data_IF_167688375429
#
_entry.id   IF_167688375429
#
_cell.length_a   1.000
_cell.length_b   1.000
_cell.length_c   1.000
_cell.angle_alpha   90.00
_cell.angle_beta   90.00
_cell.angle_gamma   90.00
#
_symmetry.space_group_name_H-M   'P 1'
#
loop_
_entity.id
_entity.type
_entity.pdbx_description
1 polymer ?
#
# COMPACT_ATOMS: atom_id res chain seq x y z
N UNK A 1 -32.51 12.49 9.72
CA UNK A 1 -31.94 12.93 8.38
C UNK A 1 -30.16 12.09 8.46
N UNK A 2 -29.41 11.34 8.36
CA UNK A 2 -28.45 10.60 8.61
C UNK A 2 -27.69 9.87 7.73
N UNK A 3 -28.68 9.17 6.80
CA UNK A 3 -28.17 7.53 6.39
C UNK A 3 -27.69 8.05 4.43
N UNK A 4 -28.39 9.28 4.03
CA UNK A 4 -27.77 8.81 2.49
C UNK A 4 -26.80 10.17 2.36
N UNK A 5 -26.09 11.01 3.33
CA UNK A 5 -24.89 11.68 3.47
C UNK A 5 -24.11 10.71 3.30
N UNK A 6 -23.72 10.09 4.06
CA UNK A 6 -23.02 9.21 4.46
C UNK A 6 -22.88 8.32 3.74
N UNK A 7 -23.85 7.18 2.95
CA UNK A 7 -23.24 6.48 1.85
C UNK A 7 -22.83 7.35 0.70
N UNK A 8 -23.52 8.50 0.27
CA UNK A 8 -22.66 9.31 -0.65
C UNK A 8 -21.27 9.80 -0.51
N UNK A 9 -20.65 9.97 0.78
CA UNK A 9 -19.32 10.31 1.21
C UNK A 9 -17.99 8.72 0.96
N UNK A 10 -19.15 7.76 1.22
CA UNK A 10 -18.70 6.57 1.35
C UNK A 10 -18.32 5.78 -0.37
N UNK A 11 -19.11 6.20 -0.92
CA UNK A 11 -18.84 6.13 -2.70
C UNK A 11 -18.43 6.51 -3.03
N UNK A 12 -17.63 8.13 -2.40
CA UNK A 12 -17.07 8.91 -3.23
C UNK A 12 -15.39 8.49 -2.77
N UNK A 13 -14.91 8.42 -1.43
CA UNK A 13 -14.04 7.74 -0.93
C UNK A 13 -13.38 6.43 -1.77
N UNK A 14 -14.44 5.50 -1.91
CA UNK A 14 -14.45 4.34 -2.46
C UNK A 14 -13.69 4.33 -3.92
N UNK A 15 -14.24 5.43 -4.97
CA UNK A 15 -14.14 5.41 -5.82
C UNK A 15 -12.76 6.06 -5.96
N UNK A 16 -12.34 7.14 -4.78
CA UNK A 16 -10.80 8.09 -5.44
C UNK A 16 -9.57 6.79 -4.56
N UNK A 17 -9.95 6.76 -3.92
CA UNK A 17 -8.98 5.59 -3.45
C UNK A 17 -8.92 4.21 -4.61
N UNK A 18 -9.77 3.78 -4.97
CA UNK A 18 -9.32 2.92 -6.81
C UNK A 18 -8.80 3.45 -7.50
N UNK A 19 -8.88 5.11 -8.01
CA UNK A 19 -8.36 5.95 -8.95
C UNK A 19 -6.39 5.93 -8.68
N UNK A 20 -6.56 6.19 -6.74
CA UNK A 20 -5.47 6.31 -6.40
C UNK A 20 -4.55 5.21 -7.09
N UNK A 21 -5.28 4.01 -6.39
CA UNK A 21 -4.28 2.54 -6.81
C UNK A 21 -4.05 2.35 -7.94
N UNK A 22 -5.11 2.40 -9.03
CA UNK A 22 -4.60 2.58 -10.61
C UNK A 22 -3.85 3.62 -10.97
N UNK A 23 -3.60 4.72 -10.26
CA UNK A 23 -2.49 5.64 -10.76
C UNK A 23 -1.02 5.30 -10.28
N UNK A 24 -1.28 4.54 -8.90
CA UNK A 24 -0.12 4.30 -8.27
C UNK A 24 0.49 3.29 -8.91
N UNK A 25 -0.16 2.25 -9.54
CA UNK A 25 0.56 0.91 -10.68
C UNK A 25 0.95 1.56 -12.22
N UNK A 26 0.34 2.84 -12.79
CA UNK A 26 1.04 3.10 -13.89
C UNK A 26 2.36 3.52 -13.26
N UNK A 27 2.61 4.43 -12.12
CA UNK A 27 3.64 5.04 -11.49
C UNK A 27 4.64 3.99 -11.34
N UNK A 28 4.10 3.00 -10.70
CA UNK A 28 5.14 1.64 -10.81
C UNK A 28 5.52 0.97 -11.93
N UNK A 29 4.83 0.64 -13.04
CA UNK A 29 4.81 0.47 -14.27
C UNK A 29 5.93 1.76 -14.98
N UNK A 30 5.77 2.34 -14.74
CA UNK A 30 6.62 3.86 -15.36
C UNK A 30 8.26 3.98 -14.24
N UNK A 31 8.43 2.90 -13.38
CA UNK A 31 9.74 2.99 -12.12
C UNK A 31 9.55 4.28 -11.69
N UNK A 32 8.68 5.00 -11.28
CA UNK A 32 8.68 6.35 -10.79
C UNK A 32 8.09 5.86 -9.29
N UNK A 33 9.45 5.64 -8.23
CA UNK A 33 8.96 5.09 -7.39
C UNK A 33 8.84 6.25 -6.47
N UNK A 34 9.42 7.47 -6.79
CA UNK A 34 9.24 8.36 -5.39
C UNK A 34 8.06 8.84 -5.36
N UNK A 35 7.56 8.89 -6.87
CA UNK A 35 5.98 9.54 -6.76
C UNK A 35 5.11 8.92 -6.40
N UNK A 36 5.00 7.24 -6.73
CA UNK A 36 4.33 6.01 -6.31
C UNK A 36 4.18 6.25 -4.64
N UNK A 37 5.47 6.35 -4.07
CA UNK A 37 5.45 6.77 -2.32
C UNK A 37 4.26 7.78 -1.67
N UNK A 38 4.68 8.75 -2.32
CA UNK A 38 3.64 10.15 -2.14
C UNK A 38 2.55 9.57 -2.36
N UNK A 39 1.99 9.47 -3.50
CA UNK A 39 0.28 9.26 -3.80
C UNK A 39 0.15 7.91 -2.55
N UNK A 40 0.94 7.04 -2.91
CA UNK A 40 0.43 6.59 -1.50
C UNK A 40 0.37 6.93 -0.08
N UNK A 41 1.03 6.92 0.41
CA UNK A 41 1.13 8.03 1.63
C UNK A 41 -0.34 9.02 1.82
N UNK A 42 -0.60 9.30 0.86
CA UNK A 42 -1.96 10.26 0.63
C UNK A 42 -3.07 9.80 0.83
N UNK A 43 -2.62 8.43 -0.06
CA UNK A 43 -4.32 7.60 0.23
C UNK A 43 -4.24 6.72 1.47
N UNK A 44 -3.20 6.46 2.27
CA UNK A 44 -3.15 6.16 3.25
C UNK A 44 -3.92 6.80 4.34
N UNK A 45 -3.13 8.18 4.31
CA UNK A 45 -4.08 9.17 4.79
C UNK A 45 -5.71 9.34 4.66
N UNK A 46 -5.97 9.50 3.47
CA UNK A 46 -7.60 9.54 3.34
C UNK A 46 -8.04 8.23 3.98
N UNK A 47 -7.77 6.93 3.82
CA UNK A 47 -8.24 5.79 4.40
C UNK A 47 -7.99 5.84 6.40
N UNK A 48 -7.31 6.51 6.51
CA UNK A 48 -7.56 6.51 7.74
C UNK A 48 -8.76 7.42 8.61
N UNK A 49 -8.34 8.94 7.75
CA UNK A 49 -10.12 9.40 8.18
C UNK A 49 -10.91 9.01 7.50
N UNK A 50 -11.38 8.09 6.82
CA UNK A 50 -12.33 7.35 6.08
C UNK A 50 -12.37 5.84 7.49
N UNK A 51 -11.43 5.73 8.13
CA UNK A 51 -11.55 4.68 9.09
C UNK A 51 -11.60 3.03 8.00
N UNK A 52 -11.23 2.91 7.13
CA UNK A 52 -11.33 2.28 6.42
C UNK A 52 -9.62 1.01 6.62
N UNK A 53 -9.85 0.19 7.12
CA UNK A 53 -8.74 -0.50 7.70
C UNK A 53 -8.25 -1.50 6.52
N UNK A 54 -9.45 -2.24 5.59
CA UNK A 54 -9.25 -2.91 4.03
C UNK A 54 -8.07 -1.79 3.14
N UNK A 55 -8.69 -0.56 3.17
CA UNK A 55 -7.60 -0.11 1.98
C UNK A 55 -6.47 0.62 3.04
N UNK A 56 -6.37 0.72 3.99
CA UNK A 56 -5.25 1.34 4.72
C UNK A 56 -4.22 -0.27 4.26
N UNK A 57 -4.79 -1.64 4.76
CA UNK A 57 -3.94 -2.21 4.57
C UNK A 57 -3.07 -2.86 3.19
N UNK A 58 -4.18 -2.28 2.05
CA UNK A 58 -4.14 -2.53 0.48
C UNK A 58 -2.81 -1.33 0.08
N UNK A 59 -3.01 -0.44 0.56
CA UNK A 59 -2.04 0.94 0.13
C UNK A 59 -0.91 0.58 1.31
N UNK A 60 -0.62 0.22 2.22
CA UNK A 60 0.22 -0.18 2.70
C UNK A 60 1.11 -1.58 1.94
N UNK A 61 0.28 -2.21 1.63
CA UNK A 61 0.82 -3.48 0.83
C UNK A 61 1.54 -3.17 -0.43
N UNK A 62 1.31 -1.94 -1.04
CA UNK A 62 1.41 -1.57 -2.40
C UNK A 62 2.70 -0.76 -2.19
N UNK A 63 2.51 0.23 -0.67
CA UNK A 63 4.06 0.61 -0.21
C UNK A 63 5.42 -0.31 0.04
N UNK A 64 5.23 -1.25 0.54
CA UNK A 64 6.12 -2.49 0.38
C UNK A 64 6.48 -3.09 -0.93
N UNK A 65 5.80 -3.00 -1.88
CA UNK A 65 6.15 -3.61 -3.14
C UNK A 65 7.06 -2.41 -4.19
N UNK A 66 6.73 -0.62 -3.66
CA UNK A 66 7.53 0.05 -4.34
C UNK A 66 8.68 -0.25 -3.60
N UNK A 67 9.06 -0.13 -2.33
CA UNK A 67 10.48 -0.60 -1.64
C UNK A 67 10.77 -1.63 -2.18
N UNK A 68 10.08 -2.84 -2.04
CA UNK A 68 10.90 -3.72 -3.17
C UNK A 68 11.86 -3.35 -4.14
N UNK A 69 10.44 -3.18 -5.40
CA UNK A 69 10.97 -2.38 -6.62
C UNK A 69 11.93 -1.40 -6.56
N UNK A 70 12.11 -0.80 -5.97
CA UNK A 70 13.22 0.53 -5.58
C UNK A 70 14.58 -0.09 -4.60
N UNK A 71 14.74 -1.62 -4.67
CA UNK A 71 15.35 -2.26 -3.43
C UNK A 71 15.85 -1.49 -2.21
N UNK A 72 14.86 -1.03 -1.83
CA UNK A 72 14.84 -0.27 -0.39
C UNK A 72 14.17 -1.47 0.42
N UNK A 73 14.77 -2.46 0.71
CA UNK A 73 14.66 -3.83 1.40
C UNK A 73 14.54 -3.34 2.92
N UNK A 74 14.99 -2.88 3.40
CA UNK A 74 15.16 -2.64 4.80
C UNK A 74 13.65 -2.18 5.24
N UNK A 75 13.19 -0.73 4.23
CA UNK A 75 11.86 0.12 4.72
C UNK A 75 10.67 -0.69 4.40
N UNK A 76 10.96 -1.78 3.30
CA UNK A 76 9.77 -2.83 2.93
C UNK A 76 9.46 -3.66 4.06
N UNK A 77 10.72 -4.37 4.81
CA UNK A 77 10.69 -5.11 6.33
C UNK A 77 10.12 -4.55 7.22
N UNK A 78 10.73 -3.11 7.51
CA UNK A 78 10.24 -2.63 8.43
C UNK A 78 8.66 -2.29 8.69
N UNK A 79 8.14 -1.91 6.99
CA UNK A 79 6.79 -1.98 7.09
C UNK A 79 5.84 -3.03 7.03
N UNK A 80 6.22 -3.93 6.25
CA UNK A 80 5.94 -5.27 6.18
C UNK A 80 5.53 -5.75 7.86
N UNK A 81 6.43 -5.77 8.70
CA UNK A 81 6.40 -6.26 10.41
C UNK A 81 5.28 -5.13 11.14
N UNK A 82 5.02 -3.83 10.66
CA UNK A 82 4.25 -2.64 11.01
C UNK A 82 2.93 -3.44 10.50
N UNK A 83 2.41 -3.73 9.37
CA UNK A 83 0.92 -4.36 8.71
C UNK A 83 0.87 -5.69 9.06
N UNK A 84 1.19 -6.41 9.08
CA UNK A 84 1.06 -7.50 9.62
C UNK A 84 1.91 -8.01 10.82
N UNK A 85 1.56 -8.09 11.99
CA UNK A 85 2.61 -8.43 12.92
C UNK A 85 2.43 -10.17 13.29
N UNK A 86 1.45 -10.88 12.20
CA UNK A 86 1.36 -12.27 12.53
C UNK A 86 1.75 -12.81 11.35
N UNK A 87 1.94 -12.39 9.97
CA UNK A 87 2.00 -12.95 8.95
C UNK A 87 4.15 -13.18 8.15
N UNK A 88 4.87 -13.09 9.08
CA UNK A 88 5.83 -12.82 9.60
C UNK A 88 6.49 -14.32 8.70
N UNK A 89 6.03 -15.25 8.81
CA UNK A 89 5.99 -16.36 8.46
C UNK A 89 6.39 -17.01 6.99
N UNK A 90 5.25 -16.30 6.12
CA UNK A 90 4.99 -16.80 4.85
C UNK A 90 6.09 -15.54 3.58
N UNK A 91 6.09 -14.43 3.75
CA UNK A 91 6.99 -13.22 3.42
C UNK A 91 8.93 -13.40 3.44
N UNK A 92 8.92 -14.16 4.38
CA UNK A 92 10.39 -14.39 4.84
C UNK A 92 10.81 -15.00 3.92
N UNK A 93 10.42 -16.34 3.96
CA UNK A 93 10.78 -17.24 3.39
C UNK A 93 11.11 -17.03 1.81
N UNK A 94 10.08 -15.62 0.91
CA UNK A 94 10.22 -15.78 -0.04
C UNK A 94 11.02 -14.70 -0.34
N UNK A 95 11.26 -13.22 0.37
CA UNK A 95 12.31 -12.43 0.20
C UNK A 95 13.79 -13.62 0.60
N UNK A 96 14.16 -14.22 1.42
CA UNK A 96 15.24 -14.89 2.12
C UNK A 96 15.51 -15.79 0.61
N UNK A 97 14.78 -16.40 0.05
CA UNK A 97 14.50 -17.11 -1.02
C UNK A 97 15.45 -16.20 -2.30
N UNK A 98 15.04 -15.17 -2.23
CA UNK A 98 15.22 -13.96 -3.78
C UNK A 98 16.32 -13.47 -3.20
N UNK A 99 16.80 -13.01 -2.09
CA UNK A 99 18.06 -12.38 -1.62
C UNK A 99 19.35 -13.56 -1.80
N UNK A 100 18.90 -14.99 -1.10
CA UNK A 100 19.96 -15.88 -1.29
C UNK A 100 20.34 -16.50 -2.64
N UNK A 101 19.53 -15.59 -3.67
CA UNK A 101 19.54 -16.82 -5.00
C UNK A 101 19.96 -15.74 -6.27
N UNK A 102 20.69 -14.55 -6.00
CA UNK A 102 21.69 -13.67 -6.22
C UNK A 102 23.31 -13.48 -5.92
N UNK A 103 23.56 -14.89 -5.27
CA UNK A 103 25.05 -15.00 -5.14
C UNK A 103 25.19 -16.35 -6.24
#
# INVERSE_FOLDING_TARGET
MGTVRDITKRKQIEKEQRKLYEETNTLLDSLRFDEANKLIKEAVSISEEAKSDEYINHFLLKLVQVYINDKKLNKAKDLLIKTHPLDSSYLNKKLIIKANTQI
#
